data_IF_888492655256
#
_entry.id   IF_888492655256
#
_cell.length_a   1.000
_cell.length_b   1.000
_cell.length_c   1.000
_cell.angle_alpha   90.00
_cell.angle_beta   90.00
_cell.angle_gamma   90.00
#
_symmetry.space_group_name_H-M   'P 1'
#
loop_
_entity.id
_entity.type
_entity.pdbx_description
1 polymer ?
#
# COMPACT_ATOMS: atom_id res chain seq x y z
N UNK A 1 27.32 -20.42 14.91
CA UNK A 1 28.41 -19.88 13.95
C UNK A 1 29.08 -18.24 14.37
N UNK A 2 29.98 -18.20 15.70
CA UNK A 2 30.94 -17.11 16.22
C UNK A 2 31.98 -16.62 15.46
N UNK A 3 31.13 -15.10 14.55
CA UNK A 3 32.34 -14.94 13.80
C UNK A 3 33.23 -14.21 14.85
N UNK A 4 34.85 -14.20 14.37
CA UNK A 4 35.74 -13.46 15.45
C UNK A 4 35.43 -11.82 15.31
N UNK A 5 34.92 -11.34 16.90
CA UNK A 5 35.38 -9.85 17.30
C UNK A 5 35.82 -8.28 16.09
N UNK A 6 36.95 -9.31 15.36
CA UNK A 6 37.76 -8.13 14.69
C UNK A 6 37.33 -8.44 13.54
N UNK A 7 36.63 -9.23 12.89
CA UNK A 7 35.55 -9.40 11.52
C UNK A 7 34.36 -8.11 11.66
N UNK A 8 34.05 -8.08 12.88
CA UNK A 8 32.58 -6.94 13.27
C UNK A 8 33.17 -5.22 13.18
N UNK A 9 34.56 -5.34 13.62
CA UNK A 9 34.79 -3.79 13.48
C UNK A 9 35.38 -3.75 12.15
N UNK A 10 35.69 -4.64 11.05
CA UNK A 10 35.89 -3.97 9.81
C UNK A 10 34.52 -3.73 8.94
N UNK A 11 33.50 -5.35 8.93
CA UNK A 11 32.24 -5.36 8.84
C UNK A 11 31.67 -3.59 8.86
N UNK A 12 31.43 -3.05 10.04
CA UNK A 12 30.64 -1.66 10.02
C UNK A 12 31.18 -0.61 9.92
N UNK A 13 32.43 -0.76 9.22
CA UNK A 13 33.86 0.55 8.27
C UNK A 13 33.20 0.36 7.02
N UNK A 14 33.02 -1.04 6.52
CA UNK A 14 32.43 -1.69 5.05
C UNK A 14 30.80 -1.35 4.63
N UNK A 15 30.19 -0.83 5.73
CA UNK A 15 28.89 -0.83 4.87
C UNK A 15 28.89 0.94 4.66
N UNK A 16 28.87 1.01 3.39
CA UNK A 16 28.17 2.21 2.87
C UNK A 16 26.78 3.13 3.92
N UNK A 17 27.20 4.21 3.90
CA UNK A 17 25.69 4.84 4.40
C UNK A 17 24.80 5.02 3.99
N UNK A 18 23.78 4.65 4.22
CA UNK A 18 21.80 5.08 3.77
C UNK A 18 21.78 6.92 4.22
N UNK A 19 21.09 7.08 2.52
CA UNK A 19 20.75 8.89 2.76
C UNK A 19 20.07 9.25 4.24
N UNK A 20 19.18 8.39 4.34
CA UNK A 20 18.21 8.08 6.13
C UNK A 20 19.32 8.37 7.16
N UNK A 21 19.92 7.55 7.56
CA UNK A 21 20.99 7.54 8.57
C UNK A 21 21.89 8.85 8.38
N UNK A 22 22.30 9.12 7.22
CA UNK A 22 23.09 10.26 7.28
C UNK A 22 22.76 11.42 7.37
N UNK A 23 20.65 11.62 7.07
CA UNK A 23 20.20 12.74 7.40
C UNK A 23 20.03 12.31 8.73
N UNK A 24 19.56 11.87 9.28
CA UNK A 24 19.00 11.83 11.31
C UNK A 24 20.23 11.60 12.12
N UNK A 25 21.57 11.11 11.73
CA UNK A 25 22.69 11.07 12.36
C UNK A 25 23.47 12.36 12.17
N UNK A 26 23.36 13.15 11.22
CA UNK A 26 24.25 14.03 10.63
C UNK A 26 25.76 14.00 11.12
N UNK A 27 26.54 13.23 10.63
CA UNK A 27 27.66 13.15 10.86
C UNK A 27 28.51 14.40 10.62
N UNK A 28 28.93 15.60 10.97
CA UNK A 28 29.41 16.31 10.16
C UNK A 28 30.70 16.15 10.35
N UNK A 29 31.99 16.31 9.55
CA UNK A 29 33.13 16.16 9.28
C UNK A 29 33.73 14.35 9.24
N UNK A 30 32.58 13.93 9.22
CA UNK A 30 32.96 12.01 8.95
C UNK A 30 33.57 12.22 7.63
N UNK A 31 34.42 11.50 7.22
CA UNK A 31 34.39 10.75 5.51
C UNK A 31 33.43 9.18 5.82
N UNK A 32 32.48 9.54 5.08
CA UNK A 32 31.89 8.46 4.44
C UNK A 32 31.88 7.95 2.95
N UNK A 33 31.55 7.02 2.96
CA UNK A 33 30.86 6.25 1.66
C UNK A 33 29.30 5.87 1.52
N UNK A 34 29.05 6.18 0.26
CA UNK A 34 27.50 6.20 -0.32
C UNK A 34 27.27 5.96 -1.30
N UNK A 35 26.20 5.11 -1.67
CA UNK A 35 25.71 5.14 -2.95
C UNK A 35 24.35 4.99 -3.17
N UNK A 36 24.02 5.27 -4.15
CA UNK A 36 22.89 5.76 -5.11
C UNK A 36 22.74 6.01 -6.48
N UNK A 37 21.30 6.67 -6.57
CA UNK A 37 20.95 7.21 -8.04
C UNK A 37 20.85 8.66 -7.90
N UNK A 38 21.73 9.28 -8.99
CA UNK A 38 21.59 11.14 -9.40
C UNK A 38 20.03 10.85 -9.96
N UNK A 39 19.34 11.93 -8.93
CA UNK A 39 18.04 12.97 -9.43
C UNK A 39 18.33 13.99 -9.51
N UNK A 40 19.01 14.46 -9.70
CA UNK A 40 19.52 16.03 -10.25
C UNK A 40 21.17 16.30 -10.03
N UNK A 41 20.92 17.11 -11.50
CA UNK A 41 22.62 17.33 -11.79
C UNK A 41 22.12 19.15 -11.83
N UNK A 42 23.60 19.55 -11.68
CA UNK A 42 23.73 21.40 -12.02
C UNK A 42 25.54 21.20 -11.94
N UNK A 43 25.66 22.16 -13.04
CA UNK A 43 27.20 22.03 -13.55
C UNK A 43 27.42 23.33 -13.15
N UNK A 44 28.66 23.58 -12.63
CA UNK A 44 28.79 25.18 -12.74
C UNK A 44 30.34 25.35 -13.30
N UNK A 45 30.21 26.06 -14.50
CA UNK A 45 31.64 26.13 -14.91
C UNK A 45 32.30 24.49 -15.32
N UNK A 46 33.61 24.40 -15.72
CA UNK A 46 33.93 22.85 -16.03
C UNK A 46 34.50 22.37 -15.03
N UNK A 47 34.40 22.52 -13.37
CA UNK A 47 35.27 22.37 -12.57
C UNK A 47 34.12 21.77 -11.36
N UNK A 48 32.96 22.48 -11.32
CA UNK A 48 31.94 21.86 -10.52
C UNK A 48 31.00 21.52 -10.71
N UNK A 49 30.51 20.19 -10.07
CA UNK A 49 29.26 19.09 -10.36
C UNK A 49 28.42 18.92 -8.72
N UNK A 50 27.17 19.69 -8.76
CA UNK A 50 26.42 18.92 -7.79
C UNK A 50 25.30 18.08 -8.00
N UNK A 51 25.22 17.41 -7.57
CA UNK A 51 24.17 15.93 -8.01
C UNK A 51 23.31 16.05 -6.22
N UNK A 52 22.07 15.76 -6.89
CA UNK A 52 21.03 15.22 -5.53
C UNK A 52 21.00 13.53 -5.77
N UNK A 53 21.62 13.45 -4.77
CA UNK A 53 21.49 11.92 -4.74
C UNK A 53 20.62 10.80 -3.64
N UNK A 54 19.93 10.08 -4.51
CA UNK A 54 18.73 8.92 -3.42
C UNK A 54 19.54 7.53 -3.80
N UNK A 55 19.16 6.76 -2.27
CA UNK A 55 19.39 5.40 -2.24
C UNK A 55 18.52 4.71 -2.12
N UNK A 56 16.52 5.08 -1.85
CA UNK A 56 15.64 4.78 -1.84
C UNK A 56 15.10 5.17 -0.10
N UNK A 57 15.99 5.08 1.08
CA UNK A 57 15.90 4.83 2.69
C UNK A 57 14.93 5.60 2.74
N UNK A 58 14.77 7.20 1.90
CA UNK A 58 13.50 8.31 2.67
C UNK A 58 13.79 8.76 1.56
N UNK A 59 12.57 9.69 1.71
CA UNK A 59 11.47 10.78 1.08
C UNK A 59 13.20 11.76 0.82
N UNK A 60 13.98 11.89 1.36
CA UNK A 60 14.70 13.24 1.33
C UNK A 60 15.69 12.39 0.51
N UNK A 61 17.09 13.58 -0.33
CA UNK A 61 17.97 13.83 -1.41
C UNK A 61 18.95 14.51 -0.17
N UNK A 62 20.07 13.43 -0.67
CA UNK A 62 21.20 14.13 0.07
C UNK A 62 22.27 15.02 -1.42
N UNK A 63 22.48 16.44 -1.04
CA UNK A 63 23.21 16.98 -1.66
C UNK A 63 24.90 16.71 -2.09
N UNK A 64 25.53 16.43 -3.03
CA UNK A 64 26.43 15.63 -3.01
C UNK A 64 27.26 16.86 -4.04
N UNK A 65 28.33 17.62 -3.61
CA UNK A 65 29.36 18.69 -3.90
C UNK A 65 30.94 17.74 -4.97
N UNK A 66 31.08 17.51 -6.29
CA UNK A 66 32.41 16.75 -6.98
C UNK A 66 33.30 18.19 -7.41
N UNK A 67 34.32 18.46 -7.04
CA UNK A 67 35.22 19.47 -7.60
C UNK A 67 36.19 18.49 -8.02
N UNK A 68 36.62 19.09 -9.76
CA UNK A 68 37.47 18.08 -10.17
C UNK A 68 38.73 18.76 -10.20
N UNK A 69 39.95 17.55 -10.07
CA UNK A 69 40.86 17.90 -10.05
C UNK A 69 41.46 19.56 -11.19
N UNK A 70 42.67 20.31 -10.42
CA UNK A 70 43.00 20.91 -11.82
C UNK A 70 43.82 20.67 -12.84
N UNK A 71 43.05 21.20 -14.17
CA UNK A 71 43.27 20.90 -15.58
C UNK A 71 42.53 19.34 -15.86
N UNK A 72 41.42 19.36 -15.10
CA UNK A 72 40.33 18.29 -15.66
C UNK A 72 39.21 18.95 -15.13
N UNK A 73 38.05 17.80 -15.79
CA UNK A 73 36.55 18.27 -16.42
C UNK A 73 35.97 17.40 -15.16
N UNK A 74 34.80 18.10 -14.76
CA UNK A 74 33.70 16.99 -13.95
C UNK A 74 32.65 15.78 -15.08
N UNK A 75 33.20 14.92 -14.23
CA UNK A 75 32.80 13.49 -15.20
C UNK A 75 31.49 13.84 -15.73
N UNK A 76 30.99 13.14 -17.01
CA UNK A 76 29.81 13.36 -17.75
C UNK A 76 28.92 11.88 -16.93
N UNK A 77 28.12 12.47 -15.92
CA UNK A 77 26.96 11.71 -15.31
C UNK A 77 25.31 12.35 -15.94
N UNK A 78 24.69 11.33 -15.90
CA UNK A 78 23.30 11.63 -16.42
C UNK A 78 22.24 11.33 -15.58
N UNK A 79 21.39 11.58 -15.00
CA UNK A 79 19.93 11.37 -14.43
C UNK A 79 19.98 10.11 -14.34
N UNK A 80 19.80 9.44 -12.95
CA UNK A 80 19.60 7.79 -12.99
C UNK A 80 20.58 7.07 -13.33
N UNK A 81 21.94 7.71 -13.36
CA UNK A 81 23.10 6.88 -13.01
C UNK A 81 23.20 6.57 -12.01
N UNK A 82 23.94 5.56 -11.33
CA UNK A 82 23.76 4.84 -10.34
C UNK A 82 26.14 5.00 -9.94
N UNK A 83 25.67 5.80 -9.10
CA UNK A 83 26.97 6.24 -8.25
C UNK A 83 27.61 5.80 -6.48
N UNK A 84 28.94 5.52 -6.86
CA UNK A 84 29.27 5.09 -5.75
C UNK A 84 30.40 6.00 -5.25
N UNK A 85 30.23 6.82 -4.01
CA UNK A 85 31.02 8.27 -3.38
C UNK A 85 31.43 8.17 -2.32
N UNK A 86 32.91 8.31 -2.20
CA UNK A 86 33.42 8.52 -0.72
C UNK A 86 33.74 10.07 -1.00
N UNK A 87 33.45 10.46 0.47
CA UNK A 87 33.95 12.01 0.70
C UNK A 87 33.72 12.77 2.58
N UNK A 88 33.56 13.51 2.38
CA UNK A 88 33.45 14.06 3.73
C UNK A 88 32.33 14.96 3.90
N UNK A 89 31.68 14.85 5.06
CA UNK A 89 29.98 15.68 5.90
C UNK A 89 30.70 16.92 6.26
N UNK A 90 30.03 17.84 5.10
CA UNK A 90 30.33 19.33 5.68
C UNK A 90 28.92 20.19 6.07
N UNK A 91 28.69 21.25 6.75
CA UNK A 91 27.82 22.04 6.95
C UNK A 91 27.95 23.09 5.54
N UNK A 92 26.30 22.98 4.64
CA UNK A 92 26.08 23.45 3.37
C UNK A 92 26.87 25.05 3.72
N UNK A 93 27.04 25.51 2.49
CA UNK A 93 26.75 27.03 2.46
C UNK A 93 25.47 27.48 2.15
N UNK A 94 24.00 26.81 1.73
CA UNK A 94 23.29 26.98 1.31
C UNK A 94 22.11 27.04 2.29
N UNK A 95 21.32 27.94 2.83
CA UNK A 95 20.57 28.32 3.54
C UNK A 95 19.40 27.51 3.88
N UNK A 96 18.83 26.71 2.62
CA UNK A 96 17.57 25.81 2.86
C UNK A 96 18.38 24.22 2.85
N UNK A 97 19.51 23.99 3.16
CA UNK A 97 20.29 23.17 3.55
C UNK A 97 20.86 22.65 4.68
N UNK A 98 20.88 21.68 5.44
CA UNK A 98 22.00 21.47 6.64
C UNK A 98 23.07 21.10 6.34
N UNK A 99 23.46 20.40 5.40
CA UNK A 99 24.68 19.43 4.76
C UNK A 99 24.77 19.04 3.77
N UNK A 100 26.01 18.72 3.34
CA UNK A 100 26.36 18.65 1.92
C UNK A 100 27.27 17.31 2.07
N UNK A 101 27.61 16.68 0.97
CA UNK A 101 28.59 15.77 0.96
C UNK A 101 30.01 16.37 0.03
N UNK A 102 30.78 16.14 0.46
CA UNK A 102 32.09 17.05 -0.51
C UNK A 102 33.00 15.76 -1.02
N UNK A 103 32.39 15.31 -2.28
CA UNK A 103 33.18 14.21 -2.40
C UNK A 103 34.54 13.86 -3.03
N UNK A 104 35.38 13.43 -2.08
CA UNK A 104 36.69 13.09 -2.98
C UNK A 104 36.82 12.41 -4.10
N UNK A 105 35.65 11.31 -4.57
CA UNK A 105 35.80 10.20 -4.97
C UNK A 105 34.15 9.79 -5.57
N UNK A 106 34.08 10.15 -6.72
CA UNK A 106 33.05 10.01 -7.69
C UNK A 106 32.94 8.97 -8.54
N UNK A 107 32.13 7.45 -8.24
CA UNK A 107 32.60 6.42 -9.33
C UNK A 107 31.23 6.13 -9.53
N UNK A 108 30.85 6.44 -11.28
CA UNK A 108 29.76 6.32 -11.39
C UNK A 108 29.82 4.73 -11.94
N UNK A 109 28.57 3.93 -11.57
CA UNK A 109 28.32 2.45 -11.63
C UNK A 109 27.18 2.11 -12.64
N UNK A 110 27.77 1.38 -13.99
CA UNK A 110 27.04 1.22 -15.34
C UNK A 110 27.33 2.07 -16.22
N UNK A 111 27.18 1.71 -17.53
CA UNK A 111 27.02 2.64 -18.56
C UNK A 111 25.16 2.80 -18.55
N UNK A 112 25.19 4.37 -18.24
CA UNK A 112 23.97 5.07 -18.80
C UNK A 112 24.12 5.66 -19.69
N UNK A 113 23.80 5.59 -20.46
CA UNK A 113 23.94 5.94 -21.94
C UNK A 113 22.90 7.07 -22.85
N UNK A 114 21.55 6.51 -22.66
CA UNK A 114 20.60 6.77 -23.07
C UNK A 114 19.85 8.38 -22.34
N UNK A 115 19.98 8.90 -22.90
CA UNK A 115 19.04 10.53 -22.81
C UNK A 115 17.57 10.10 -22.62
N UNK A 116 16.71 9.06 -23.27
CA UNK A 116 15.69 8.50 -23.57
C UNK A 116 15.31 7.26 -22.42
N UNK A 117 15.24 7.58 -21.14
CA UNK A 117 14.81 6.86 -20.24
C UNK A 117 13.25 7.27 -20.24
N UNK A 118 12.12 5.97 -19.78
CA UNK A 118 10.94 5.91 -19.85
C UNK A 118 10.32 7.18 -18.73
N UNK A 119 11.54 6.75 -17.67
CA UNK A 119 10.81 7.56 -16.55
C UNK A 119 12.08 9.15 -15.94
N UNK A 120 12.16 9.18 -17.15
CA UNK A 120 13.40 10.43 -16.64
C UNK A 120 12.38 11.54 -16.87
N UNK A 121 12.25 12.50 -15.63
CA UNK A 121 11.57 13.62 -15.45
C UNK A 121 12.13 14.77 -16.56
N UNK A 122 11.72 15.15 -17.64
CA UNK A 122 11.66 16.48 -18.05
C UNK A 122 10.37 17.49 -17.96
N UNK A 123 9.16 17.06 -17.77
CA UNK A 123 8.02 17.25 -17.40
C UNK A 123 7.45 16.20 -16.14
N UNK A 124 6.61 16.62 -15.51
CA UNK A 124 5.25 15.60 -15.03
C UNK A 124 4.87 14.57 -15.46
N UNK A 125 4.97 13.24 -15.15
CA UNK A 125 4.38 12.28 -15.96
C UNK A 125 3.61 11.63 -15.20
N UNK A 126 2.31 11.49 -16.09
CA UNK A 126 0.98 11.43 -16.01
C UNK A 126 0.79 9.61 -14.90
N UNK A 127 0.01 9.44 -13.88
CA UNK A 127 -0.62 7.75 -13.81
C UNK A 127 -0.55 7.31 -14.83
N UNK A 128 -1.08 7.48 -16.01
CA UNK A 128 -1.18 6.31 -17.27
C UNK A 128 0.34 5.73 -17.57
N UNK A 129 1.16 6.82 -17.97
CA UNK A 129 2.70 6.41 -18.18
C UNK A 129 3.37 5.71 -17.71
N UNK A 130 2.97 5.89 -15.74
CA UNK A 130 4.15 5.54 -14.90
C UNK A 130 3.16 3.75 -15.24
N UNK A 131 2.16 3.36 -15.41
CA UNK A 131 1.33 2.07 -15.51
C UNK A 131 2.12 1.24 -16.64
N UNK A 132 2.53 2.25 -17.71
CA UNK A 132 3.57 1.27 -19.08
C UNK A 132 4.62 0.75 -18.27
N UNK A 133 5.00 1.04 -17.39
CA UNK A 133 6.98 0.80 -16.74
C UNK A 133 7.05 0.36 -15.38
N UNK A 134 5.74 -0.11 -15.21
CA UNK A 134 5.22 -1.02 -13.56
C UNK A 134 7.28 -1.03 -12.79
N UNK A 135 7.77 -1.92 -13.27
CA UNK A 135 9.10 -2.52 -13.25
C UNK A 135 9.96 -0.99 -12.63
N UNK A 136 9.89 -0.33 -13.30
CA UNK A 136 10.86 0.84 -13.07
C UNK A 136 10.54 2.14 -11.93
N UNK A 137 8.84 1.94 -11.98
CA UNK A 137 7.96 2.57 -10.95
C UNK A 137 8.87 3.15 -9.71
N UNK A 138 9.85 2.37 -8.75
CA UNK A 138 10.48 2.53 -7.57
C UNK A 138 11.02 3.39 -7.73
N UNK A 139 11.61 3.73 -8.97
CA UNK A 139 12.80 4.88 -9.71
C UNK A 139 12.13 6.38 -9.16
N UNK A 140 10.92 6.48 -9.79
CA UNK A 140 10.28 7.59 -9.57
C UNK A 140 10.00 7.90 -7.74
N UNK A 141 11.11 8.65 -7.11
CA UNK A 141 10.90 8.46 -5.88
C UNK A 141 10.17 9.36 -4.91
N UNK A 142 10.11 10.40 -5.75
CA UNK A 142 8.78 10.96 -5.02
C UNK A 142 7.64 10.66 -5.01
N UNK A 143 7.21 10.08 -5.77
CA UNK A 143 5.47 9.90 -6.11
C UNK A 143 5.99 7.86 -5.54
N UNK A 144 6.46 7.22 -6.18
CA UNK A 144 6.36 5.32 -6.26
C UNK A 144 7.30 5.03 -4.91
N UNK A 145 8.43 5.29 -5.01
CA UNK A 145 9.14 5.10 -3.81
C UNK A 145 8.21 5.41 -2.53
N UNK A 146 7.93 6.71 -2.23
CA UNK A 146 7.52 7.23 -1.34
C UNK A 146 6.13 6.13 -0.80
N UNK A 147 4.91 6.04 -1.34
CA UNK A 147 4.05 5.03 -1.55
C UNK A 147 4.19 4.30 -1.14
N UNK A 148 5.52 2.92 -1.81
CA UNK A 148 5.90 1.91 -1.22
C UNK A 148 6.41 2.08 -0.05
N UNK A 149 7.27 3.07 0.14
CA UNK A 149 7.55 3.66 1.93
C UNK A 149 6.43 3.49 3.13
N UNK A 150 5.59 4.21 2.35
CA UNK A 150 4.23 4.30 3.09
C UNK A 150 3.19 2.92 3.45
N UNK A 151 3.37 1.97 2.28
CA UNK A 151 2.69 0.70 2.36
C UNK A 151 3.13 -0.01 3.36
N UNK A 152 5.04 -0.03 3.00
CA UNK A 152 5.44 -0.90 4.18
C UNK A 152 5.26 -0.61 5.38
N UNK A 153 5.47 0.79 5.80
CA UNK A 153 5.08 1.19 6.89
C UNK A 153 4.05 0.94 7.77
N UNK A 154 2.72 0.97 6.77
CA UNK A 154 1.45 0.68 7.36
C UNK A 154 1.20 -0.95 7.46
N UNK A 155 2.03 -1.88 6.47
CA UNK A 155 1.47 -2.99 7.06
C UNK A 155 2.49 -3.80 7.97
N UNK A 156 3.43 -3.03 8.81
CA UNK A 156 4.40 -3.21 9.71
C UNK A 156 3.60 -2.59 10.88
N UNK A 157 3.00 -1.44 11.05
CA UNK A 157 1.84 -1.04 11.42
C UNK A 157 0.55 -1.46 11.99
N UNK A 158 0.08 -2.44 10.95
CA UNK A 158 -0.77 -3.85 11.40
C UNK A 158 -0.64 -4.48 12.22
N UNK A 159 0.73 -4.99 12.14
CA UNK A 159 0.91 -6.38 12.34
C UNK A 159 1.33 -5.90 13.94
N UNK A 160 1.85 -5.06 14.31
CA UNK A 160 2.24 -4.76 15.79
C UNK A 160 0.81 -4.27 16.36
N UNK A 161 0.06 -3.58 15.48
CA UNK A 161 -1.13 -3.08 16.43
C UNK A 161 -2.01 -4.88 16.84
N UNK A 162 -2.11 -5.40 15.66
CA UNK A 162 -2.64 -6.45 16.06
C UNK A 162 -2.13 -7.48 17.05
N UNK A 163 -0.90 -7.50 17.05
CA UNK A 163 0.14 -8.08 17.87
C UNK A 163 -0.09 -7.18 19.51
N UNK A 164 -0.12 -6.04 19.52
CA UNK A 164 -0.87 -5.19 20.70
C UNK A 164 -1.76 -5.57 21.52
N UNK A 165 -2.87 -5.90 20.65
CA UNK A 165 -4.18 -6.26 21.57
C UNK A 165 -4.59 -7.88 21.80
N UNK A 166 -3.10 -8.72 21.21
CA UNK A 166 -3.22 -10.00 21.27
C UNK A 166 -3.83 -11.23 20.70
N UNK A 167 -3.94 -10.34 19.60
CA UNK A 167 -4.16 -11.40 18.40
C UNK A 167 -2.76 -12.26 17.63
N UNK A 168 -3.45 -13.21 17.30
CA UNK A 168 -2.30 -14.14 16.45
C UNK A 168 -2.52 -14.04 14.72
N UNK A 169 -1.21 -13.95 13.98
CA UNK A 169 -1.31 -14.21 12.76
C UNK A 169 -1.50 -14.88 12.49
N UNK A 170 -2.60 -15.16 11.20
CA UNK A 170 -2.61 -16.64 10.48
C UNK A 170 -2.85 -16.29 9.13
N UNK A 171 -2.02 -17.30 8.74
CA UNK A 171 -1.57 -17.22 6.98
C UNK A 171 -2.89 -18.52 6.07
N UNK A 172 -3.90 -17.85 5.70
CA UNK A 172 -4.82 -18.59 5.15
C UNK A 172 -4.43 -19.03 3.74
N UNK A 173 -4.58 -20.11 3.17
CA UNK A 173 -5.07 -20.55 2.22
C UNK A 173 -5.48 -19.94 1.52
N UNK A 174 -4.47 -19.36 0.37
CA UNK A 174 -5.11 -18.75 -1.05
C UNK A 174 -5.63 -19.18 -2.14
N UNK A 175 -5.19 -20.87 -2.28
CA UNK A 175 -6.13 -21.81 -3.10
C UNK A 175 -7.11 -22.18 -2.27
N UNK A 176 -8.16 -22.68 -2.67
CA UNK A 176 -9.26 -23.17 -2.06
C UNK A 176 -10.64 -23.41 -3.41
N UNK A 177 -11.48 -24.61 -2.75
CA UNK A 177 -12.52 -25.57 -3.09
C UNK A 177 -13.43 -24.51 -2.76
N UNK A 178 -13.37 -23.28 -2.03
CA UNK A 178 -14.73 -22.65 -1.38
C UNK A 178 -14.71 -21.31 -1.66
N UNK A 179 -15.87 -21.48 -2.47
CA UNK A 179 -16.66 -20.03 -2.96
C UNK A 179 -17.29 -18.78 -1.24
N UNK A 180 -16.35 -18.35 -0.87
CA UNK A 180 -16.64 -17.78 0.68
C UNK A 180 -17.38 -16.70 0.19
N UNK A 181 -17.84 -16.38 -0.82
CA UNK A 181 -18.74 -15.21 -1.07
C UNK A 181 -20.26 -15.45 -2.31
N UNK A 182 -20.06 -16.92 -2.31
CA UNK A 182 -21.09 -17.34 -2.75
C UNK A 182 -22.05 -17.01 -4.02
N UNK A 183 -21.67 -15.87 -4.66
CA UNK A 183 -22.32 -15.15 -6.11
C UNK A 183 -20.96 -14.72 -6.65
N UNK A 184 -19.93 -14.53 -6.44
CA UNK A 184 -18.68 -13.70 -6.88
C UNK A 184 -18.26 -14.57 -8.32
N UNK A 185 -17.78 -13.82 -9.41
CA UNK A 185 -16.58 -14.54 -10.07
C UNK A 185 -15.72 -14.13 -9.84
N UNK A 186 -15.25 -16.04 -10.01
CA UNK A 186 -13.20 -16.26 -8.74
C UNK A 186 -13.06 -16.78 -9.92
N UNK A 187 -11.53 -16.73 -9.97
CA UNK A 187 -10.64 -17.18 -11.02
C UNK A 187 -10.26 -18.49 -10.41
N UNK A 188 -10.61 -19.65 -11.46
CA UNK A 188 -10.53 -20.78 -11.64
C UNK A 188 -8.77 -21.36 -11.63
N UNK A 189 -8.24 -22.03 -11.30
CA UNK A 189 -6.95 -22.68 -11.22
C UNK A 189 -6.91 -24.26 -11.41
N UNK A 190 -6.60 -24.37 -12.35
CA UNK A 190 -6.28 -25.81 -13.29
C UNK A 190 -4.50 -25.84 -13.55
N UNK A 191 -4.31 -26.95 -13.09
CA UNK A 191 -2.85 -27.67 -13.83
C UNK A 191 -2.99 -28.40 -14.99
N UNK A 192 -2.08 -27.88 -16.27
CA UNK A 192 -2.35 -28.13 -17.59
C UNK A 192 -1.39 -29.60 -17.71
N UNK A 193 -0.22 -29.58 -17.33
CA UNK A 193 0.74 -30.92 -16.90
C UNK A 193 0.23 -32.19 -16.55
N UNK A 194 -1.11 -32.48 -16.36
CA UNK A 194 -0.95 -34.13 -16.38
C UNK A 194 -1.55 -34.40 -17.67
N UNK A 195 -0.76 -35.46 -18.65
CA UNK A 195 -1.48 -36.47 -19.42
C UNK A 195 -2.64 -36.71 -19.12
N UNK A 196 -3.51 -36.41 -19.33
CA UNK A 196 -5.18 -37.15 -18.94
C UNK A 196 -5.37 -38.25 -20.13
N UNK A 197 -5.10 -38.96 -19.95
CA UNK A 197 -5.79 -40.38 -21.15
C UNK A 197 -7.05 -40.10 -21.82
N UNK A 198 -7.02 -39.77 -23.08
CA UNK A 198 -8.35 -39.39 -24.02
C UNK A 198 -9.61 -40.10 -23.97
N UNK A 199 -9.84 -41.34 -22.88
CA UNK A 199 -10.70 -42.54 -22.91
C UNK A 199 -11.34 -42.54 -22.04
N UNK A 200 -12.41 -41.52 -21.64
CA UNK A 200 -13.53 -42.17 -20.47
C UNK A 200 -14.36 -40.96 -20.11
N UNK A 201 -15.68 -41.35 -20.03
CA UNK A 201 -16.75 -40.61 -20.24
C UNK A 201 -16.89 -39.81 -18.76
N UNK A 202 -15.57 -39.93 -17.96
CA UNK A 202 -15.62 -39.35 -16.60
C UNK A 202 -15.12 -38.42 -16.36
N UNK A 203 -14.78 -37.32 -17.90
CA UNK A 203 -13.93 -35.98 -17.34
C UNK A 203 -14.61 -34.97 -16.77
N UNK A 204 -16.14 -35.43 -15.81
CA UNK A 204 -16.58 -34.40 -15.54
C UNK A 204 -16.28 -34.68 -13.67
N UNK A 205 -15.47 -35.69 -13.50
CA UNK A 205 -14.75 -35.69 -12.03
C UNK A 205 -13.77 -36.04 -11.82
N UNK A 206 -12.77 -34.97 -11.81
CA UNK A 206 -11.97 -35.07 -10.66
C UNK A 206 -10.30 -35.74 -11.19
N UNK A 207 -9.32 -35.09 -12.51
CA UNK A 207 -8.11 -35.55 -12.85
C UNK A 207 -8.06 -33.99 -13.07
N UNK A 208 -7.73 -33.50 -12.57
CA UNK A 208 -6.77 -32.11 -12.09
C UNK A 208 -5.53 -32.43 -11.10
N UNK A 209 -4.97 -31.60 -11.14
CA UNK A 209 -3.79 -31.84 -9.62
C UNK A 209 -4.84 -31.95 -8.15
N UNK A 210 -5.78 -31.00 -8.10
CA UNK A 210 -6.61 -31.61 -6.67
C UNK A 210 -7.70 -32.14 -7.39
N UNK A 211 -8.31 -32.72 -5.91
CA UNK A 211 -9.08 -33.31 -5.81
C UNK A 211 -11.06 -33.02 -6.42
N UNK A 212 -10.80 -31.34 -6.72
CA UNK A 212 -11.75 -30.55 -6.98
C UNK A 212 -11.67 -29.56 -7.43
N UNK A 213 -12.94 -28.50 -8.01
CA UNK A 213 -12.72 -27.73 -8.21
C UNK A 213 -11.56 -26.24 -7.36
N UNK A 214 -10.42 -26.02 -8.03
CA UNK A 214 -10.17 -24.88 -6.74
C UNK A 214 -9.70 -23.44 -7.67
N UNK A 215 -9.91 -22.55 -6.38
CA UNK A 215 -10.05 -21.51 -7.30
C UNK A 215 -9.17 -20.42 -6.84
N UNK A 216 -8.70 -19.08 -7.02
CA UNK A 216 -8.06 -18.40 -5.72
C UNK A 216 -8.98 -17.84 -4.75
N UNK A 217 -8.80 -17.59 -3.92
CA UNK A 217 -9.71 -17.28 -2.31
C UNK A 217 -9.55 -15.67 -2.99
N UNK A 218 -11.40 -15.12 -2.68
CA UNK A 218 -11.91 -13.99 -2.73
C UNK A 218 -11.85 -13.65 -1.10
N UNK A 219 -11.65 -14.17 0.04
CA UNK A 219 -11.73 -13.94 1.78
C UNK A 219 -10.58 -15.22 2.47
N UNK A 220 -10.24 -14.93 3.29
CA UNK A 220 -9.64 -15.56 4.61
C UNK A 220 -10.30 -15.83 5.26
N UNK A 221 -11.69 -15.54 5.24
CA UNK A 221 -12.53 -15.44 6.75
C UNK A 221 -13.26 -16.92 7.58
N UNK A 222 -13.67 -17.34 6.48
CA UNK A 222 -13.99 -18.64 6.59
C UNK A 222 -12.92 -19.72 7.25
N UNK A 223 -11.73 -19.44 7.10
CA UNK A 223 -10.39 -20.11 8.00
C UNK A 223 -9.84 -19.33 9.34
N UNK A 224 -10.44 -18.25 8.86
CA UNK A 224 -9.92 -17.32 10.32
C UNK A 224 -11.20 -17.52 11.24
N UNK A 225 -12.41 -18.20 11.00
CA UNK A 225 -13.21 -18.53 12.14
C UNK A 225 -12.77 -19.95 12.36
N UNK A 226 -12.34 -20.78 11.41
CA UNK A 226 -11.47 -21.65 12.50
C UNK A 226 -10.70 -21.52 13.16
N UNK A 227 -9.89 -21.02 12.71
CA UNK A 227 -8.84 -20.67 13.46
C UNK A 227 -8.85 -19.94 15.22
N UNK A 228 -10.05 -18.97 14.88
CA UNK A 228 -10.76 -18.31 16.20
C UNK A 228 -10.77 -19.51 16.89
N UNK A 229 -11.87 -20.14 16.73
CA UNK A 229 -12.22 -21.66 17.73
C UNK A 229 -10.75 -21.76 18.51
N UNK A 230 -9.84 -22.01 18.17
CA UNK A 230 -8.59 -22.21 19.07
C UNK A 230 -8.01 -21.41 19.57
N UNK A 231 -8.06 -19.91 19.18
CA UNK A 231 -6.69 -18.94 19.28
C UNK A 231 -7.33 -17.50 19.77
N UNK A 232 -8.72 -17.69 20.22
CA UNK A 232 -9.73 -16.85 20.25
C UNK A 232 -9.77 -15.62 19.27
N UNK A 233 -8.62 -14.71 19.13
CA UNK A 233 -8.40 -13.60 18.35
C UNK A 233 -7.58 -13.55 17.11
N UNK A 234 -7.75 -13.85 16.04
CA UNK A 234 -7.41 -13.63 14.74
C UNK A 234 -7.33 -12.99 13.69
N UNK A 235 -6.30 -12.66 12.99
CA UNK A 235 -6.42 -11.76 11.58
C UNK A 235 -5.30 -12.58 10.18
N UNK A 236 -5.43 -12.09 9.37
CA UNK A 236 -4.79 -12.04 8.63
C UNK A 236 -4.38 -10.84 7.19
N UNK A 237 -3.60 -10.66 6.85
CA UNK A 237 -2.97 -9.76 5.87
C UNK A 237 -2.72 -10.55 4.77
N UNK A 238 -3.24 -10.67 4.03
CA UNK A 238 -3.28 -11.72 2.74
C UNK A 238 -4.01 -11.39 1.48
N UNK A 239 -3.07 -11.94 0.06
CA UNK A 239 -4.19 -11.14 -1.37
C UNK A 239 -5.16 -12.19 -1.18
N UNK A 240 -5.90 -11.35 -1.67
CA UNK A 240 -7.45 -12.04 -2.53
C UNK A 240 -7.57 -11.78 -3.79
N UNK A 241 -8.39 -12.24 -4.55
CA UNK A 241 -8.93 -12.00 -5.87
C UNK A 241 -10.34 -12.12 -6.69
N UNK A 242 -10.61 -11.32 -7.15
CA UNK A 242 -12.23 -11.22 -7.83
C UNK A 242 -12.06 -11.25 -9.04
N UNK A 243 -12.67 -11.78 -9.52
CA UNK A 243 -12.65 -11.85 -11.35
C UNK A 243 -13.94 -11.19 -11.90
N UNK A 244 -14.37 -9.61 -11.04
CA UNK A 244 -15.06 -8.55 -11.85
C UNK A 244 -14.52 -8.17 -12.65
N UNK A 245 -15.56 -8.06 -14.07
CA UNK A 245 -14.98 -7.70 -15.33
C UNK A 245 -14.84 -5.74 -15.48
N UNK A 246 -15.03 -5.25 -14.43
CA UNK A 246 -15.45 -3.79 -14.06
C UNK A 246 -14.15 -2.88 -14.32
N UNK A 247 -13.99 -2.18 -15.02
CA UNK A 247 -12.70 -1.67 -15.30
C UNK A 247 -13.03 0.45 -14.61
N UNK A 248 -12.83 0.10 -13.01
CA UNK A 248 -13.52 1.45 -12.31
C UNK A 248 -11.68 1.96 -11.89
N UNK A 249 -12.00 3.15 -11.12
CA UNK A 249 -10.53 3.80 -10.45
C UNK A 249 -10.43 2.35 -9.89
N UNK A 250 -11.65 2.34 -8.79
CA UNK A 250 -11.64 1.26 -7.22
C UNK A 250 -10.96 -0.03 -7.25
N UNK A 251 -11.30 -0.70 -8.53
CA UNK A 251 -11.56 -1.96 -8.22
C UNK A 251 -10.03 -2.79 -9.14
N UNK A 252 -9.44 -3.84 -8.35
CA UNK A 252 -8.43 -4.37 -8.43
C UNK A 252 -8.26 -6.14 -8.62
N UNK A 253 -8.39 -6.68 -9.42
CA UNK A 253 -8.27 -8.22 -9.82
C UNK A 253 -7.92 -8.98 -8.62
N UNK A 254 -6.29 -8.36 -8.27
CA UNK A 254 -6.18 -8.72 -6.96
C UNK A 254 -5.22 -7.84 -6.26
N UNK A 255 -5.55 -7.69 -4.85
CA UNK A 255 -5.77 -7.01 -3.67
C UNK A 255 -5.17 -7.32 -2.50
N UNK A 256 -4.75 -6.90 -1.50
CA UNK A 256 -4.02 -7.27 0.04
C UNK A 256 -5.71 -6.85 1.05
N UNK A 257 -5.99 -7.78 1.44
CA UNK A 257 -7.06 -8.21 2.29
C UNK A 257 -6.45 -7.81 3.90
N UNK A 258 -7.10 -6.91 4.90
CA UNK A 258 -6.54 -6.98 6.21
C UNK A 258 -8.26 -7.53 6.91
N UNK A 259 -8.33 -8.39 7.35
CA UNK A 259 -9.14 -9.99 7.57
C UNK A 259 -9.28 -9.82 9.09
N UNK A 260 -9.85 -9.47 10.27
CA UNK A 260 -9.78 -9.93 11.50
C UNK A 260 -11.01 -11.27 12.17
N UNK A 261 -10.85 -12.05 13.28
CA UNK A 261 -12.24 -12.94 13.37
C UNK A 261 -11.81 -12.69 15.46
N UNK A 262 -12.73 -12.57 15.85
CA UNK A 262 -12.38 -12.51 16.99
C UNK A 262 -13.85 -13.73 18.02
N UNK A 263 -13.18 -14.82 18.99
CA UNK A 263 -14.26 -15.44 19.70
C UNK A 263 -14.86 -14.98 20.59
N UNK A 264 -16.31 -14.81 21.04
CA UNK A 264 -17.08 -14.62 21.97
C UNK A 264 -17.75 -13.07 21.68
N UNK A 265 -17.50 -12.67 21.12
CA UNK A 265 -18.25 -11.43 20.30
C UNK A 265 -19.43 -11.30 20.13
N UNK A 266 -20.53 -10.92 20.63
CA UNK A 266 -21.96 -10.80 20.51
C UNK A 266 -22.58 -9.69 20.17
N UNK A 267 -21.63 -8.81 20.42
CA UNK A 267 -22.38 -7.64 20.29
C UNK A 267 -21.84 -6.43 19.67
N UNK A 268 -22.34 -5.97 17.97
CA UNK A 268 -21.63 -5.12 16.86
C UNK A 268 -20.77 -4.20 17.45
N UNK A 269 -20.94 -3.31 18.32
CA UNK A 269 -20.69 -2.19 18.82
C UNK A 269 -18.87 -2.92 19.04
N UNK A 270 -18.96 -3.68 19.84
CA UNK A 270 -17.50 -3.87 20.52
C UNK A 270 -16.47 -4.09 19.01
N UNK A 271 -17.24 -4.74 17.75
CA UNK A 271 -16.66 -4.57 16.25
C UNK A 271 -16.64 -4.06 16.06
N UNK A 272 -16.87 -2.64 15.89
CA UNK A 272 -17.34 -1.52 15.35
C UNK A 272 -16.10 -0.80 16.00
N UNK A 273 -16.08 -0.84 17.40
CA UNK A 273 -14.78 -0.64 18.21
C UNK A 273 -13.54 -0.74 17.56
N UNK A 274 -13.48 -2.16 17.27
CA UNK A 274 -12.14 -2.43 17.17
C UNK A 274 -11.80 -2.11 15.75
N UNK A 275 -12.57 -1.99 14.53
CA UNK A 275 -12.84 -1.64 13.53
C UNK A 275 -12.09 -0.01 13.62
N UNK A 276 -12.78 0.56 14.31
CA UNK A 276 -12.17 2.09 14.53
C UNK A 276 -11.25 2.50 15.15
N UNK A 277 -10.79 1.03 16.42
CA UNK A 277 -9.62 1.72 17.13
C UNK A 277 -8.42 1.31 15.78
N UNK A 278 -8.67 0.26 14.94
CA UNK A 278 -7.36 0.16 13.98
C UNK A 278 -7.12 0.98 13.14
N UNK A 279 -8.21 1.46 12.77
CA UNK A 279 -8.00 2.78 11.95
C UNK A 279 -7.38 3.90 12.25
N UNK A 280 -7.69 4.23 13.38
CA UNK A 280 -7.43 5.29 14.42
C UNK A 280 -5.52 4.59 14.71
N UNK A 281 -5.13 4.03 15.12
CA UNK A 281 -4.13 3.62 15.43
C UNK A 281 -3.06 3.55 13.91
N UNK A 282 -3.39 2.85 13.23
CA UNK A 282 -2.78 3.15 11.70
C UNK A 282 -2.71 4.53 11.24
N UNK A 283 -3.68 4.84 11.38
CA UNK A 283 -3.63 6.85 11.02
C UNK A 283 -2.27 7.88 11.49
N UNK A 284 -2.36 7.08 13.33
CA UNK A 284 -1.49 7.95 14.22
C UNK A 284 -0.14 7.49 14.37
N UNK A 285 -0.01 6.11 13.61
CA UNK A 285 1.32 5.77 13.39
C UNK A 285 1.75 5.93 12.15
N UNK A 286 1.21 6.10 10.84
CA UNK A 286 1.63 6.96 9.78
C UNK A 286 2.20 8.11 10.11
N UNK A 287 1.50 9.40 10.13
CA UNK A 287 1.74 10.51 10.84
C UNK A 287 2.80 10.82 11.47
N UNK A 288 3.39 9.79 12.63
CA UNK A 288 4.23 9.65 13.18
C UNK A 288 5.55 9.00 12.31
N UNK A 289 5.40 8.37 11.69
CA UNK A 289 6.50 7.58 11.03
C UNK A 289 6.75 7.69 9.62
N UNK A 290 5.62 8.66 8.92
CA UNK A 290 6.04 9.14 7.50
C UNK A 290 5.09 10.42 6.68
N UNK A 291 5.43 11.19 7.75
CA UNK A 291 4.91 12.13 7.77
C UNK A 291 5.09 13.33 6.31
N UNK A 292 6.32 13.58 6.06
CA UNK A 292 6.99 14.29 4.90
C UNK A 292 6.49 13.26 3.68
N UNK A 293 6.41 11.76 3.55
CA UNK A 293 5.63 11.26 2.28
C UNK A 293 4.59 11.44 2.14
N UNK A 294 3.58 11.18 3.07
CA UNK A 294 2.59 11.60 3.06
C UNK A 294 2.19 12.73 2.94
N UNK A 295 2.85 14.24 3.15
CA UNK A 295 2.06 15.08 3.33
C UNK A 295 2.44 15.35 1.25
N UNK A 296 3.90 15.06 1.01
CA UNK A 296 3.71 14.98 -0.26
C UNK A 296 2.24 14.49 -1.45
N UNK A 297 2.10 13.38 -0.92
CA UNK A 297 1.44 12.45 -1.20
C UNK A 297 -0.13 13.43 -1.41
N UNK A 298 -0.31 13.78 -0.21
CA UNK A 298 -1.46 14.53 0.52
C UNK A 298 -2.04 15.74 -1.01
N UNK A 299 -0.47 16.63 -0.72
CA UNK A 299 -0.54 17.56 -1.71
C UNK A 299 -0.41 17.41 -3.35
N UNK A 300 0.38 16.62 -3.37
CA UNK A 300 0.06 15.90 -5.10
C UNK A 300 -0.99 15.48 -5.64
N UNK A 301 -1.92 14.71 -4.77
CA UNK A 301 -3.52 14.82 -4.85
C UNK A 301 -4.24 15.61 -4.61
N UNK A 302 -3.59 17.00 -4.60
CA UNK A 302 -4.83 18.05 -4.18
C UNK A 302 -5.58 18.10 -2.81
N UNK A 303 -5.05 17.92 -1.87
CA UNK A 303 -6.00 17.35 -0.78
C UNK A 303 -4.94 18.72 0.28
N UNK A 304 -5.65 19.81 1.08
CA UNK A 304 -5.68 20.49 1.93
C UNK A 304 -5.11 20.10 3.34
N UNK A 305 -3.57 19.85 4.16
CA UNK A 305 -3.49 20.08 5.09
C UNK A 305 -4.28 20.59 6.05
N UNK A 306 -5.32 21.60 5.99
CA UNK A 306 -6.09 22.40 7.06
C UNK A 306 -7.05 21.34 7.87
N UNK A 307 -7.57 20.27 7.01
CA UNK A 307 -8.16 18.98 7.34
C UNK A 307 -7.23 17.81 8.64
N UNK A 308 -6.76 18.41 9.41
CA UNK A 308 -5.56 17.67 9.78
C UNK A 308 -6.16 16.53 11.54
N UNK A 309 -7.63 16.79 11.43
CA UNK A 309 -8.54 15.94 11.65
C UNK A 309 -8.73 14.61 11.20
N UNK A 310 -8.30 13.35 11.85
CA UNK A 310 -8.75 12.15 11.34
C UNK A 310 -10.52 12.52 11.08
N UNK A 311 -11.01 12.23 9.83
CA UNK A 311 -12.35 12.45 9.38
C UNK A 311 -12.96 11.66 10.04
N UNK A 312 -13.94 11.77 11.18
CA UNK A 312 -14.43 11.05 12.06
C UNK A 312 -16.06 11.02 11.74
N UNK A 313 -16.76 10.68 11.07
CA UNK A 313 -17.98 9.89 10.83
C UNK A 313 -18.02 8.85 12.07
N UNK A 314 -19.10 9.39 13.39
CA UNK A 314 -19.61 8.27 13.67
C UNK A 314 -20.93 7.46 13.06
N UNK A 315 -20.27 6.12 12.69
CA UNK A 315 -21.07 5.41 11.96
C UNK A 315 -22.93 5.29 11.88
N UNK A 316 -23.30 5.93 13.19
CA UNK A 316 -24.51 6.51 13.51
C UNK A 316 -25.34 7.63 13.07
N UNK A 317 -24.00 8.81 12.36
CA UNK A 317 -23.75 10.23 12.16
C UNK A 317 -23.99 9.50 10.78
N UNK A 318 -23.21 8.92 10.03
CA UNK A 318 -23.07 8.74 8.66
C UNK A 318 -24.46 7.75 8.19
N UNK A 319 -24.38 7.17 8.74
CA UNK A 319 -26.13 6.54 8.17
C UNK A 319 -27.42 7.27 8.38
N UNK A 320 -27.21 8.59 9.18
CA UNK A 320 -28.61 9.09 9.68
C UNK A 320 -28.43 10.49 8.23
N UNK A 321 -27.15 10.83 7.99
CA UNK A 321 -26.68 11.62 6.71
C UNK A 321 -27.18 11.43 5.74
N UNK A 322 -26.63 10.37 5.15
CA UNK A 322 -26.85 9.18 4.09
C UNK A 322 -28.91 9.40 4.09
N UNK A 323 -29.49 9.11 4.82
CA UNK A 323 -30.85 8.74 4.79
C UNK A 323 -31.80 10.31 4.90
N UNK A 324 -31.13 11.46 5.04
CA UNK A 324 -31.82 12.71 4.85
C UNK A 324 -31.35 13.12 3.40
N UNK A 325 -30.14 12.74 2.91
CA UNK A 325 -29.98 13.18 1.67
C UNK A 325 -30.79 12.43 0.66
N UNK A 326 -31.44 11.11 0.63
CA UNK A 326 -32.39 10.53 0.51
C UNK A 326 -33.46 11.85 0.01
N UNK A 327 -34.13 12.76 1.02
CA UNK A 327 -35.20 12.97 0.91
C UNK A 327 -35.29 14.31 0.35
N UNK A 328 -34.16 14.81 0.06
CA UNK A 328 -33.68 16.89 -0.69
C UNK A 328 -33.57 16.74 -2.05
N UNK A 329 -33.31 15.50 -2.65
CA UNK A 329 -32.75 15.75 -4.20
C UNK A 329 -34.04 15.44 -5.30
N UNK A 330 -35.11 15.56 -5.11
CA UNK A 330 -36.17 14.64 -5.97
C UNK A 330 -36.17 16.13 -6.57
N UNK A 331 -34.76 16.55 -8.00
CA UNK A 331 -34.73 17.50 -8.73
C UNK A 331 -33.89 18.06 -9.50
N UNK A 332 -32.45 17.59 -9.11
CA UNK A 332 -31.56 18.35 -9.46
C UNK A 332 -30.72 17.67 -10.49
N UNK A 333 -30.03 18.28 -11.72
CA UNK A 333 -29.10 18.26 -12.87
C UNK A 333 -27.70 18.05 -12.38
N UNK A 334 -27.12 17.20 -13.39
CA UNK A 334 -25.36 16.67 -12.81
C UNK A 334 -24.88 17.82 -13.07
N UNK A 335 -23.98 18.01 -11.87
CA UNK A 335 -22.56 18.67 -12.24
C UNK A 335 -21.24 17.90 -12.45
N UNK A 336 -19.61 18.48 -12.41
CA UNK A 336 -18.84 17.58 -12.62
C UNK A 336 -18.49 16.51 -11.88
N UNK A 337 -17.30 15.67 -12.42
CA UNK A 337 -16.93 14.67 -11.39
C UNK A 337 -15.98 14.84 -10.35
N UNK A 338 -15.72 14.76 -9.37
CA UNK A 338 -14.86 14.42 -8.61
C UNK A 338 -14.86 13.98 -7.01
N UNK A 339 -14.56 12.34 -6.46
CA UNK A 339 -14.59 12.29 -5.43
C UNK A 339 -15.90 11.24 -4.78
N UNK A 340 -15.43 10.17 -4.23
CA UNK A 340 -16.69 9.79 -3.93
C UNK A 340 -17.85 9.40 -3.76
N UNK A 341 -18.27 8.01 -4.25
CA UNK A 341 -20.12 7.65 -5.13
C UNK A 341 -19.97 7.04 -3.65
N UNK A 342 -21.32 7.08 -3.22
CA UNK A 342 -21.24 6.13 -2.15
C UNK A 342 -22.68 5.28 -2.38
N UNK A 343 -22.79 4.49 -2.88
CA UNK A 343 -24.07 3.74 -3.30
C UNK A 343 -25.38 3.58 -1.95
N UNK A 344 -26.34 3.78 -2.08
CA UNK A 344 -27.33 3.10 -1.59
C UNK A 344 -28.14 1.95 -1.99
N UNK A 345 -27.71 0.89 -2.68
CA UNK A 345 -29.51 -0.17 -2.59
C UNK A 345 -30.17 -0.49 -1.86
N UNK A 346 -31.86 0.74 -2.07
CA UNK A 346 -32.95 -0.03 -1.31
C UNK A 346 -33.11 -1.08 -2.27
N UNK A 347 -33.83 -1.96 -1.69
CA UNK A 347 -34.12 -3.22 -1.98
C UNK A 347 -34.70 -3.44 -3.21
N UNK A 348 -34.51 -3.27 -4.64
CA UNK A 348 -34.86 -3.89 -5.68
C UNK A 348 -33.89 -4.00 -6.99
N UNK A 349 -33.67 -5.34 -6.82
CA UNK A 349 -32.85 -5.63 -8.19
C UNK A 349 -32.85 -6.18 -9.65
N UNK A 350 -32.66 -4.57 -9.94
CA UNK A 350 -32.48 -4.85 -11.43
C UNK A 350 -32.21 -3.28 -12.29
N UNK A 351 -31.33 -3.47 -13.34
CA UNK A 351 -30.83 -2.48 -14.63
C UNK A 351 -29.58 -1.28 -14.11
N UNK A 352 -28.80 -1.90 -14.03
CA UNK A 352 -27.31 -0.59 -14.42
C UNK A 352 -27.95 -0.65 -15.89
N UNK A 353 -28.53 0.54 -15.88
CA UNK A 353 -28.55 1.32 -17.08
C UNK A 353 -28.27 3.02 -16.33
N UNK A 354 -27.04 4.06 -16.60
CA UNK A 354 -26.92 4.86 -16.45
C UNK A 354 -26.27 5.68 -15.11
N UNK A 355 -25.76 6.11 -15.06
CA UNK A 355 -25.02 6.64 -13.75
C UNK A 355 -24.98 8.20 -13.68
N UNK A 356 -25.80 8.96 -12.80
CA UNK A 356 -26.00 10.34 -11.95
C UNK A 356 -25.24 10.16 -11.36
N UNK A 357 -24.24 11.50 -10.97
CA UNK A 357 -23.63 11.84 -9.54
C UNK A 357 -24.28 12.38 -8.39
N UNK A 358 -24.38 11.67 -7.51
CA UNK A 358 -24.80 12.41 -6.16
C UNK A 358 -23.24 12.42 -5.21
N UNK A 359 -23.07 13.82 -4.76
CA UNK A 359 -22.29 14.48 -4.01
C UNK A 359 -22.53 14.88 -2.86
N UNK A 360 -21.85 14.25 -2.00
CA UNK A 360 -22.29 14.69 -0.28
C UNK A 360 -20.61 14.64 -0.07
N UNK A 361 -20.36 15.86 0.45
CA UNK A 361 -18.95 16.28 1.08
C UNK A 361 -18.45 15.47 2.19
N UNK A 362 -17.52 14.31 2.20
CA UNK A 362 -17.07 14.03 2.93
C UNK A 362 -16.14 12.77 2.42
N UNK A 363 -14.48 13.16 2.25
CA UNK A 363 -13.49 12.51 1.50
C UNK A 363 -13.14 11.15 2.18
N UNK A 364 -13.44 10.69 3.17
CA UNK A 364 -13.28 9.37 4.03
C UNK A 364 -14.79 8.07 3.39
N UNK A 365 -14.61 7.13 2.69
CA UNK A 365 -15.45 6.11 3.14
C UNK A 365 -15.03 4.83 4.31
N UNK A 366 -15.40 4.78 5.35
CA UNK A 366 -15.35 3.54 6.08
C UNK A 366 -17.43 3.30 6.13
N UNK A 367 -17.47 1.75 5.21
CA UNK A 367 -18.34 1.62 5.09
C UNK A 367 -18.96 -0.21 6.18
N UNK A 368 -19.94 0.60 7.20
CA UNK A 368 -20.29 -0.81 7.60
C UNK A 368 -22.07 -1.13 7.39
N UNK A 369 -21.57 -1.74 6.95
CA UNK A 369 -23.46 -2.29 6.17
C UNK A 369 -24.41 -3.54 7.49
N UNK A 370 -25.14 -2.86 8.14
CA UNK A 370 -26.32 -4.31 8.61
C UNK A 370 -27.08 -4.03 6.94
N UNK A 371 -26.67 -5.18 6.39
CA UNK A 371 -27.94 -5.81 5.75
C UNK A 371 -29.31 -6.41 6.29
N UNK A 372 -30.25 -5.73 5.49
CA UNK A 372 -31.19 -7.04 6.28
C UNK A 372 -31.66 -7.91 5.53
N UNK A 373 -32.36 -9.45 5.82
CA UNK A 373 -32.80 -10.47 5.77
C UNK A 373 -32.97 -10.34 3.55
N UNK A 374 -33.31 -9.56 3.05
CA UNK A 374 -34.02 -9.33 1.73
C UNK A 374 -32.81 -8.84 0.89
N UNK A 375 -31.72 -8.32 1.21
CA UNK A 375 -30.56 -8.18 0.31
C UNK A 375 -29.46 -9.41 0.35
N UNK A 376 -28.89 -9.78 -1.11
CA UNK A 376 -27.86 -10.94 -0.62
C UNK A 376 -26.57 -10.43 -0.20
N UNK A 377 -27.07 -10.75 1.04
CA UNK A 377 -25.55 -10.84 2.26
C UNK A 377 -25.37 -12.36 1.97
N UNK A 378 -23.88 -12.00 2.38
CA UNK A 378 -23.38 -13.81 2.97
C UNK A 378 -23.87 -14.36 3.40
N UNK A 379 -24.20 -15.65 2.67
CA UNK A 379 -25.01 -16.66 4.00
C UNK A 379 -25.04 -17.17 5.41
N UNK A 380 -23.21 -16.70 5.80
CA UNK A 380 -23.24 -17.07 7.17
C UNK A 380 -23.18 -16.13 8.16
N UNK A 381 -24.09 -14.99 7.43
CA UNK A 381 -24.35 -13.62 8.49
C UNK A 381 -25.57 -14.62 9.47
N UNK A 382 -25.56 -13.71 10.74
CA UNK A 382 -25.84 -14.11 12.26
C UNK A 382 -27.45 -13.63 12.03
N UNK A 383 -28.72 -14.16 11.82
CA UNK A 383 -29.56 -13.82 11.45
C UNK A 383 -30.03 -12.65 12.76
N UNK A 384 -30.99 -11.89 12.86
CA UNK A 384 -31.51 -10.83 13.90
C UNK A 384 -32.10 -12.32 15.12
N UNK A 385 -32.32 -11.73 16.40
CA UNK A 385 -32.80 -13.26 16.63
C UNK A 385 -34.21 -13.08 17.22
N UNK A 386 -34.66 -14.16 16.69
CA UNK A 386 -36.26 -15.06 16.48
C UNK A 386 -35.66 -16.05 17.15
N UNK A 387 -36.01 -16.37 18.82
CA UNK A 387 -35.92 -17.08 19.64
C UNK A 387 -35.96 -18.79 18.80
N UNK A 388 -34.59 -19.02 18.79
CA UNK A 388 -33.80 -20.64 18.14
C UNK A 388 -32.68 -20.56 19.12
N UNK A 389 -32.30 -21.86 19.67
CA UNK A 389 -30.95 -22.26 20.58
C UNK A 389 -29.40 -21.71 19.96
N UNK A 390 -28.97 -21.15 20.67
CA UNK A 390 -27.62 -20.27 20.32
C UNK A 390 -26.95 -21.62 20.13
N UNK A 391 -26.30 -22.07 19.13
CA UNK A 391 -24.79 -22.00 18.59
C UNK A 391 -23.89 -20.77 18.47
N UNK A 392 -22.88 -20.75 19.63
CA UNK A 392 -21.74 -19.77 19.79
C UNK A 392 -20.86 -19.78 18.40
N UNK A 393 -21.56 -18.34 17.54
CA UNK A 393 -20.65 -17.97 16.65
C UNK A 393 -19.93 -16.42 16.50
N UNK A 394 -18.60 -16.68 16.06
CA UNK A 394 -17.84 -15.64 16.08
C UNK A 394 -18.61 -14.17 15.39
N UNK A 395 -17.94 -12.89 15.70
CA UNK A 395 -18.71 -11.80 15.01
C UNK A 395 -17.22 -10.87 14.36
N UNK A 396 -17.74 -10.44 12.94
CA UNK A 396 -16.76 -10.59 12.02
C UNK A 396 -16.08 -8.81 12.17
N UNK A 397 -15.43 -8.47 11.69
CA UNK A 397 -14.03 -7.77 11.46
C UNK A 397 -13.61 -7.46 9.64
N UNK A 398 -14.70 -6.83 8.88
CA UNK A 398 -13.64 -6.72 7.34
C UNK A 398 -13.17 -5.15 7.41
#
# INVERSE_FOLDING_TARGET
>A
MVLPRYLMQRSLRTRAWSVQRVLQSKPIGDSISLHGWIKRRRRMGKQILFLDVVDGSTFERLQVVYQAPPGSEVPHVLIGTPVSIDGTLQKSTHPKQEMELLAERLVPRGLYETKEAPLMEKNKLTPAHYRQYLHLRPRAWHVFASLLRVRSALSLAVHDHFRSQGFHLIHAPVLTSNDSEGAGNTFSVQCDSLEVPSTSEEATTGRGFFEGKTHLTVSSQLHLEAAACGLSNVYCLGPAFRAERGRSLRHMCEFWMLEAEMSFVDDLEVLIAEVQGTVRALWDRIRNSADEELDFQWKSNGVDEKDNSFPFLEWRQAFRDISSVEEDTAGAAPRPSGFGVLHVASGDSELEQHPGPVVSECSTSLRVTQSWSSTPAQWFRSAPPKQVQRSHFPLRVV
#
